data_IF_934685211617
#
_entry.id   IF_934685211617
#
_cell.length_a   1.000
_cell.length_b   1.000
_cell.length_c   1.000
_cell.angle_alpha   90.00
_cell.angle_beta   90.00
_cell.angle_gamma   90.00
#
_symmetry.space_group_name_H-M   'P 1'
#
loop_
_entity.id
_entity.type
_entity.pdbx_description
1 polymer ?
#
# COMPACT_ATOMS: atom_id res chain seq x y z
N UNK A 1 -11.92 -22.88 24.24
CA UNK A 1 -11.73 -21.70 25.72
C UNK A 1 -12.43 -23.22 26.91
N UNK A 2 -11.88 -22.25 28.43
CA UNK A 2 -12.16 -22.97 29.41
C UNK A 2 -12.15 -21.76 30.48
N UNK A 3 -13.75 -21.76 30.94
CA UNK A 3 -13.54 -20.63 31.74
C UNK A 3 -14.24 -20.83 33.03
N UNK A 4 -13.98 -20.08 34.36
CA UNK A 4 -15.05 -20.63 35.65
C UNK A 4 -16.02 -19.40 36.03
N UNK A 5 -17.03 -20.00 36.53
CA UNK A 5 -18.62 -19.77 36.29
C UNK A 5 -18.39 -18.26 36.85
N UNK A 6 -17.24 -17.97 37.56
CA UNK A 6 -17.57 -16.64 38.40
C UNK A 6 -16.37 -15.34 37.15
N UNK A 7 -16.17 -15.70 36.51
CA UNK A 7 -15.25 -15.34 35.02
C UNK A 7 -16.43 -14.57 33.34
N UNK A 8 -17.35 -15.13 33.48
CA UNK A 8 -17.83 -14.74 32.18
C UNK A 8 -18.45 -13.87 31.70
N UNK A 9 -17.67 -13.10 31.26
CA UNK A 9 -18.63 -11.83 30.87
C UNK A 9 -18.56 -11.75 29.04
N UNK A 10 -20.08 -11.96 28.97
CA UNK A 10 -20.38 -12.44 27.17
C UNK A 10 -19.16 -11.09 26.59
N UNK A 11 -19.08 -10.32 26.36
CA UNK A 11 -18.34 -9.16 26.36
C UNK A 11 -16.71 -9.61 25.45
N UNK A 12 -16.69 -9.78 26.83
CA UNK A 12 -14.77 -10.53 27.16
C UNK A 12 -14.58 -11.98 26.01
N UNK A 13 -15.42 -12.57 25.74
CA UNK A 13 -15.75 -13.99 24.81
C UNK A 13 -15.87 -13.30 23.76
N UNK A 14 -16.50 -12.42 23.21
CA UNK A 14 -16.76 -11.96 21.74
C UNK A 14 -15.26 -11.08 21.74
N UNK A 15 -14.26 -10.16 22.02
CA UNK A 15 -13.57 -9.80 21.74
C UNK A 15 -12.49 -10.19 21.33
N UNK A 16 -12.10 -11.56 22.76
CA UNK A 16 -11.21 -12.45 21.89
C UNK A 16 -11.50 -13.51 20.42
N UNK A 17 -12.91 -13.89 20.69
CA UNK A 17 -13.51 -14.37 19.56
C UNK A 17 -13.07 -13.76 18.15
N UNK A 18 -13.52 -12.43 18.28
CA UNK A 18 -13.04 -11.45 17.53
C UNK A 18 -11.42 -11.96 16.71
N UNK A 19 -10.58 -11.50 18.07
CA UNK A 19 -8.97 -11.78 17.90
C UNK A 19 -8.57 -13.32 17.16
N UNK A 20 -9.31 -14.14 17.66
CA UNK A 20 -9.15 -15.23 17.52
C UNK A 20 -9.26 -15.83 15.51
N UNK A 21 -10.24 -15.13 15.41
CA UNK A 21 -10.88 -14.80 13.49
C UNK A 21 -9.96 -14.48 13.04
N UNK A 22 -9.42 -12.64 13.46
CA UNK A 22 -8.10 -12.28 12.78
C UNK A 22 -6.63 -13.00 12.92
N UNK A 23 -6.66 -13.48 13.59
CA UNK A 23 -5.11 -14.18 14.04
C UNK A 23 -5.46 -15.42 12.85
N UNK A 24 -5.94 -16.18 12.50
CA UNK A 24 -6.79 -17.44 11.80
C UNK A 24 -6.53 -16.92 10.50
N UNK A 25 -6.98 -15.72 10.24
CA UNK A 25 -6.52 -15.27 8.91
C UNK A 25 -5.56 -14.49 8.55
N UNK A 26 -4.65 -14.39 9.36
CA UNK A 26 -3.80 -14.04 9.13
C UNK A 26 -2.88 -15.28 9.17
N UNK A 27 -2.93 -16.46 9.93
CA UNK A 27 -2.61 -17.86 9.75
C UNK A 27 -2.79 -18.67 8.19
N UNK A 28 -3.59 -18.40 7.70
CA UNK A 28 -3.98 -18.80 6.29
C UNK A 28 -3.01 -18.03 5.35
N UNK A 29 -2.50 -17.00 5.49
CA UNK A 29 -1.78 -16.52 4.74
C UNK A 29 -0.24 -17.28 5.04
N UNK A 30 0.50 -17.44 5.84
CA UNK A 30 2.07 -18.45 6.19
C UNK A 30 1.59 -19.62 5.03
N UNK A 31 0.58 -20.27 4.55
CA UNK A 31 -0.25 -21.38 3.79
C UNK A 31 0.11 -21.08 2.28
N UNK A 32 0.46 -19.95 2.18
CA UNK A 32 0.41 -19.01 0.63
C UNK A 32 1.79 -18.71 0.31
N UNK A 33 2.59 -18.41 1.61
CA UNK A 33 4.02 -18.41 0.53
C UNK A 33 4.60 -20.00 0.06
N UNK A 34 5.76 -19.74 -1.07
CA UNK A 34 5.76 -21.03 -1.73
C UNK A 34 6.40 -22.53 -0.94
N UNK A 35 5.80 -23.55 -1.18
CA UNK A 35 5.71 -24.15 -0.66
C UNK A 35 7.09 -25.02 -0.13
N UNK A 36 7.12 -24.73 1.18
CA UNK A 36 7.86 -25.99 1.92
C UNK A 36 7.34 -26.50 2.09
N UNK A 37 7.13 -28.17 1.97
CA UNK A 37 6.40 -29.36 2.22
C UNK A 37 5.85 -29.58 3.79
N UNK A 38 5.17 -28.35 4.39
CA UNK A 38 4.78 -28.94 5.49
C UNK A 38 3.58 -29.79 5.47
N UNK A 39 4.05 -30.99 5.57
CA UNK A 39 3.09 -32.75 5.78
C UNK A 39 1.42 -31.70 6.80
N UNK A 40 0.65 -31.50 6.42
CA UNK A 40 -0.44 -30.89 6.76
C UNK A 40 -0.69 -32.10 8.00
N UNK A 41 -0.16 -32.08 9.45
CA UNK A 41 -0.65 -33.07 10.17
C UNK A 41 -2.12 -32.51 10.50
N UNK A 42 -2.87 -33.74 10.34
CA UNK A 42 -4.36 -33.63 10.82
C UNK A 42 -4.51 -34.21 12.21
N UNK A 43 -4.32 -32.40 13.01
CA UNK A 43 -4.38 -32.74 15.22
C UNK A 43 -6.04 -32.88 14.82
N UNK A 44 -6.31 -34.19 15.55
CA UNK A 44 -7.58 -34.32 15.95
C UNK A 44 -8.01 -33.91 17.27
N UNK A 45 -8.42 -32.71 17.05
CA UNK A 45 -9.19 -31.82 18.52
C UNK A 45 -9.90 -32.77 19.16
N UNK A 46 -9.90 -33.66 19.67
CA UNK A 46 -10.39 -34.33 20.54
C UNK A 46 -11.16 -33.28 21.48
N UNK A 47 -12.32 -33.86 21.72
CA UNK A 47 -13.02 -32.63 22.75
C UNK A 47 -12.93 -33.15 24.69
N UNK A 48 -12.07 -32.54 24.91
CA UNK A 48 -11.44 -33.43 26.56
C UNK A 48 -12.80 -32.35 27.14
N UNK A 49 -13.84 -33.28 28.16
CA UNK A 49 -14.51 -32.47 29.15
C UNK A 49 -13.33 -31.61 30.07
N UNK A 50 -14.44 -30.34 30.33
CA UNK A 50 -13.35 -29.53 31.75
C UNK A 50 -14.06 -30.36 32.97
N UNK A 51 -13.02 -29.39 34.16
CA UNK A 51 -13.56 -30.33 35.39
C UNK A 51 -15.24 -29.80 35.96
N UNK A 52 -15.73 -30.60 36.38
CA UNK A 52 -16.98 -30.17 37.33
C UNK A 52 -17.04 -28.63 37.62
N UNK A 53 -18.58 -28.10 37.02
CA UNK A 53 -18.38 -26.97 37.01
C UNK A 53 -18.40 -25.69 36.29
N UNK A 54 -17.19 -26.23 35.39
CA UNK A 54 -16.88 -25.62 34.14
C UNK A 54 -17.29 -25.77 32.90
N UNK A 55 -17.72 -24.81 32.32
CA UNK A 55 -18.09 -24.45 30.85
C UNK A 55 -17.02 -24.44 29.71
N UNK A 56 -17.31 -25.01 28.65
CA UNK A 56 -16.13 -25.06 27.92
C UNK A 56 -16.91 -24.26 26.59
N UNK A 57 -16.48 -23.51 26.14
CA UNK A 57 -16.54 -22.75 24.66
C UNK A 57 -15.93 -23.04 23.60
N UNK A 58 -16.53 -23.48 23.21
CA UNK A 58 -16.16 -24.08 21.53
C UNK A 58 -16.42 -23.06 20.49
N UNK A 59 -15.49 -21.84 19.98
CA UNK A 59 -15.50 -21.21 18.89
C UNK A 59 -15.48 -21.08 17.63
N UNK A 60 -15.91 -20.85 16.31
CA UNK A 60 -15.35 -20.71 15.17
C UNK A 60 -15.26 -19.33 14.33
N UNK A 61 -15.64 -19.37 13.08
CA UNK A 61 -15.58 -17.90 12.38
C UNK A 61 -15.80 -18.20 11.00
N UNK A 62 -16.83 -17.65 9.88
CA UNK A 62 -16.77 -17.15 9.13
C UNK A 62 -16.15 -16.46 7.96
N UNK A 63 -15.64 -16.26 6.83
CA UNK A 63 -14.85 -14.65 6.44
C UNK A 63 -15.02 -15.02 4.88
N UNK A 64 -15.93 -14.32 4.28
CA UNK A 64 -16.45 -14.22 2.93
C UNK A 64 -15.21 -12.97 2.33
N UNK A 65 -14.27 -13.77 1.41
CA UNK A 65 -13.03 -13.06 0.73
C UNK A 65 -13.55 -11.99 -0.72
N UNK A 66 -14.82 -11.58 -0.96
CA UNK A 66 -15.66 -11.23 -2.11
C UNK A 66 -16.01 -9.63 -1.12
N UNK A 67 -16.27 -9.61 0.17
CA UNK A 67 -16.95 -8.43 1.19
C UNK A 67 -15.76 -8.66 2.19
N UNK A 68 -15.52 -8.99 2.54
CA UNK A 68 -14.19 -8.88 3.94
C UNK A 68 -15.37 -9.05 4.80
N UNK A 69 -17.11 -9.62 4.78
CA UNK A 69 -17.18 -10.01 6.02
C UNK A 69 -17.07 -11.25 6.84
N UNK A 70 -16.80 -10.61 7.83
CA UNK A 70 -16.51 -12.17 8.56
C UNK A 70 -17.18 -11.66 10.16
N UNK A 71 -17.98 -13.53 10.06
CA UNK A 71 -19.23 -13.37 11.32
C UNK A 71 -18.18 -14.44 12.11
N UNK A 72 -18.20 -14.76 13.65
CA UNK A 72 -18.24 -15.51 14.44
C UNK A 72 -18.82 -15.89 15.25
N UNK A 73 -19.18 -17.56 15.54
CA UNK A 73 -19.65 -18.08 16.73
C UNK A 73 -19.10 -18.94 17.73
N UNK A 74 -19.94 -19.20 18.59
CA UNK A 74 -19.80 -20.10 19.50
C UNK A 74 -20.89 -21.05 20.52
N UNK A 75 -20.29 -21.99 20.63
CA UNK A 75 -21.62 -23.08 21.56
C UNK A 75 -20.97 -23.38 23.33
N UNK A 76 -21.47 -22.85 23.96
CA UNK A 76 -21.19 -23.46 25.51
C UNK A 76 -21.79 -24.92 25.73
N UNK A 77 -21.13 -25.16 26.49
CA UNK A 77 -21.35 -26.44 26.82
C UNK A 77 -20.33 -26.81 28.70
N UNK A 78 -21.45 -27.86 29.16
CA UNK A 78 -21.03 -27.93 30.33
C UNK A 78 -20.08 -28.78 30.39
N UNK A 79 -19.66 -29.81 32.08
CA UNK A 79 -18.89 -30.73 31.63
C UNK A 79 -19.13 -31.96 31.19
N UNK A 80 -20.44 -32.31 31.18
CA UNK A 80 -20.90 -33.55 30.38
C UNK A 80 -21.15 -33.60 29.10
N UNK A 81 -21.28 -32.32 28.31
CA UNK A 81 -21.29 -31.73 26.91
C UNK A 81 -22.84 -31.35 26.62
N UNK A 82 -23.18 -31.22 27.97
CA UNK A 82 -24.39 -30.57 28.13
C UNK A 82 -25.03 -29.22 26.80
N UNK A 83 -25.25 -29.07 26.38
CA UNK A 83 -25.65 -27.37 25.54
C UNK A 83 -26.31 -26.79 26.36
N UNK A 84 -25.67 -25.09 26.82
CA UNK A 84 -25.93 -24.32 27.45
C UNK A 84 -26.61 -23.21 27.09
N UNK A 85 -26.07 -23.10 25.76
CA UNK A 85 -26.28 -21.81 24.89
C UNK A 85 -25.31 -21.30 24.12
N UNK A 86 -25.72 -20.50 23.18
CA UNK A 86 -24.56 -19.74 21.67
C UNK A 86 -24.92 -18.57 21.73
N UNK A 87 -23.70 -18.29 20.73
CA UNK A 87 -23.56 -17.03 20.05
C UNK A 87 -23.79 -16.90 18.68
N UNK A 88 -23.96 -16.43 17.74
CA UNK A 88 -23.39 -15.81 16.80
C UNK A 88 -23.70 -13.95 16.56
N UNK A 89 -22.37 -13.43 15.92
CA UNK A 89 -21.65 -12.36 16.02
C UNK A 89 -21.40 -11.72 14.80
N UNK A 90 -22.17 -11.21 13.69
CA UNK A 90 -21.17 -10.33 12.60
C UNK A 90 -20.37 -9.81 13.47
N UNK A 91 -18.74 -9.93 12.98
CA UNK A 91 -17.97 -9.35 13.36
C UNK A 91 -17.48 -7.48 12.39
N UNK A 92 -18.30 -7.74 10.79
CA UNK A 92 -18.11 -6.65 9.99
C UNK A 92 -17.07 -7.32 9.14
N UNK A 93 -16.43 -6.06 8.49
CA UNK A 93 -15.35 -6.03 7.91
C UNK A 93 -14.13 -6.41 8.83
N UNK A 94 -13.33 -7.20 8.17
CA UNK A 94 -12.05 -7.75 8.56
C UNK A 94 -10.54 -7.24 7.77
N UNK A 95 -11.01 -6.83 6.50
CA UNK A 95 -9.78 -6.73 5.87
C UNK A 95 -10.08 -4.73 5.36
N UNK A 96 -9.29 -4.50 5.24
CA UNK A 96 -9.23 -3.27 4.16
C UNK A 96 -10.19 -3.32 2.88
N UNK A 97 -11.18 -2.21 3.08
CA UNK A 97 -11.83 -3.03 1.56
C UNK A 97 -11.62 -2.38 0.32
N UNK A 98 -10.63 -1.03 0.22
CA UNK A 98 -10.00 -0.68 -1.20
C UNK A 98 -8.86 0.15 -0.76
N UNK A 99 -7.95 0.28 -1.90
CA UNK A 99 -7.11 0.83 -1.38
C UNK A 99 -6.52 1.46 -2.75
N UNK A 100 -6.43 3.00 -2.58
CA UNK A 100 -6.10 3.75 -3.86
C UNK A 100 -4.58 4.07 -3.96
N UNK A 101 -3.56 4.29 -4.83
CA UNK A 101 -2.45 4.76 -5.13
C UNK A 101 -2.12 5.83 -6.04
N UNK A 102 -1.44 7.16 -5.61
CA UNK A 102 -1.29 7.80 -5.85
C UNK A 102 0.51 8.45 -5.92
N UNK A 103 0.90 8.67 -7.02
CA UNK A 103 2.53 9.14 -7.49
C UNK A 103 3.20 8.94 -8.52
N UNK A 104 4.14 8.30 -8.27
CA UNK A 104 5.25 8.72 -9.50
C UNK A 104 5.61 7.37 -10.50
N UNK A 105 6.89 7.19 -11.03
CA UNK A 105 7.53 6.04 -10.96
C UNK A 105 7.90 4.66 -10.71
N UNK A 106 7.58 5.23 -9.23
CA UNK A 106 8.07 4.05 -7.73
C UNK A 106 6.88 3.55 -7.44
N UNK A 107 5.71 3.62 -8.15
CA UNK A 107 4.15 3.47 -7.66
C UNK A 107 3.28 3.29 -9.12
N UNK A 108 4.03 3.30 -10.05
CA UNK A 108 3.84 3.00 -11.54
C UNK A 108 3.59 1.61 -11.98
N UNK A 109 2.46 1.39 -12.60
CA UNK A 109 2.26 -0.47 -12.60
C UNK A 109 1.80 -0.51 -14.30
N UNK A 110 1.54 0.35 -14.87
CA UNK A 110 1.53 0.47 -16.84
C UNK A 110 0.66 1.74 -16.81
N UNK A 111 0.57 2.55 -16.23
CA UNK A 111 -0.04 4.30 -16.81
C UNK A 111 0.71 4.82 -17.78
N UNK A 112 2.13 4.82 -17.80
CA UNK A 112 3.19 5.06 -18.70
C UNK A 112 2.96 4.36 -19.63
N UNK A 113 2.60 3.21 -19.96
CA UNK A 113 2.61 2.59 -21.34
C UNK A 113 2.33 2.77 -22.70
N UNK A 114 1.26 3.60 -22.68
CA UNK A 114 0.59 3.85 -23.94
C UNK A 114 1.25 5.80 -23.53
N UNK A 115 1.57 6.22 -22.67
CA UNK A 115 1.77 7.71 -23.20
C UNK A 115 2.83 8.00 -24.71
N UNK A 116 3.11 9.13 -24.56
CA UNK A 116 4.41 9.69 -25.45
C UNK A 116 5.61 10.16 -24.73
N UNK A 117 6.35 8.80 -24.32
CA UNK A 117 7.29 9.41 -23.20
C UNK A 117 8.19 8.56 -22.96
N UNK A 118 9.48 8.85 -22.93
CA UNK A 118 10.87 8.13 -22.43
C UNK A 118 10.51 7.59 -20.79
N UNK A 119 10.07 7.66 -19.97
CA UNK A 119 9.66 7.43 -18.68
C UNK A 119 8.29 5.94 -18.90
N UNK A 120 9.31 5.27 -19.60
CA UNK A 120 8.49 3.66 -19.77
C UNK A 120 9.72 2.57 -19.57
N UNK A 121 8.88 1.22 -19.12
CA UNK A 121 9.60 0.61 -18.33
C UNK A 121 9.10 -0.86 -18.55
N UNK A 122 8.33 -0.92 -19.76
CA UNK A 122 7.34 -2.13 -20.39
C UNK A 122 8.46 -3.11 -21.54
N UNK A 123 9.77 -3.57 -20.51
CA UNK A 123 10.44 -4.06 -21.42
C UNK A 123 11.69 -4.46 -20.61
N UNK A 124 12.52 -5.97 -21.11
CA UNK A 124 13.54 -6.38 -19.93
C UNK A 124 14.91 -5.61 -19.90
N UNK A 125 15.43 -5.25 -18.34
CA UNK A 125 15.00 -6.50 -17.45
C UNK A 125 14.15 -5.88 -16.24
N UNK A 126 13.14 -5.22 -16.73
CA UNK A 126 12.51 -4.44 -15.38
C UNK A 126 11.05 -5.76 -15.50
N UNK A 127 11.05 -6.15 -14.24
CA UNK A 127 10.02 -6.84 -13.32
C UNK A 127 10.48 -8.23 -13.82
N UNK A 128 11.92 -8.40 -13.79
CA UNK A 128 12.30 -9.84 -14.08
C UNK A 128 11.99 -11.09 -13.22
N UNK A 129 11.88 -10.63 -12.18
CA UNK A 129 11.37 -11.37 -10.80
C UNK A 129 10.09 -11.84 -10.79
N UNK A 130 9.34 -10.72 -11.32
CA UNK A 130 7.12 -10.75 -11.73
C UNK A 130 7.21 -12.19 -12.44
N UNK A 131 6.14 -12.58 -11.62
CA UNK A 131 5.65 -13.92 -12.79
C UNK A 131 4.87 -13.47 -14.31
N UNK A 132 4.41 -11.93 -14.11
CA UNK A 132 4.26 -11.78 -15.25
C UNK A 132 4.86 -11.04 -16.40
N UNK A 133 5.94 -10.96 -16.37
CA UNK A 133 6.80 -9.90 -17.18
C UNK A 133 6.82 -8.27 -16.73
N UNK A 134 7.42 -7.98 -18.13
CA UNK A 134 7.31 -6.30 -18.18
C UNK A 134 6.08 -5.56 -17.94
N UNK A 135 5.36 -5.57 -16.93
CA UNK A 135 4.00 -4.67 -16.83
C UNK A 135 4.34 -3.14 -17.30
N UNK A 136 5.54 -2.57 -16.44
CA UNK A 136 5.71 -0.85 -16.65
C UNK A 136 6.01 -0.47 -15.24
N UNK A 137 6.07 -1.44 -13.88
CA UNK A 137 7.14 -1.04 -12.86
C UNK A 137 8.56 -0.95 -13.07
N UNK A 138 8.55 0.28 -11.90
CA UNK A 138 10.28 0.82 -12.07
C UNK A 138 11.07 -0.35 -11.22
N UNK A 139 11.85 -1.44 -11.33
CA UNK A 139 11.81 -2.60 -10.74
C UNK A 139 12.42 -3.58 -11.07
N UNK A 140 12.61 -4.34 -10.55
CA UNK A 140 13.32 -5.79 -11.15
C UNK A 140 12.14 -6.48 -10.43
N UNK A 141 11.39 -6.64 -9.56
CA UNK A 141 10.21 -7.18 -8.78
C UNK A 141 8.83 -6.31 -8.92
N UNK A 142 8.60 -6.71 -7.25
CA UNK A 142 6.66 -5.99 -6.79
C UNK A 142 7.64 -4.38 -6.38
N UNK A 143 6.99 -3.66 -6.66
CA UNK A 143 7.11 -2.14 -6.08
C UNK A 143 6.66 -2.02 -4.68
N UNK A 144 6.53 -0.89 -3.72
CA UNK A 144 6.43 -0.80 -2.35
C UNK A 144 4.58 -1.14 -2.16
N UNK A 145 4.06 -0.95 -2.78
CA UNK A 145 2.52 -0.45 -3.15
C UNK A 145 2.30 -1.93 -3.02
N UNK A 146 2.67 -3.04 -4.01
CA UNK A 146 2.62 -4.35 -4.74
C UNK A 146 2.75 -5.27 -3.12
N UNK A 147 3.76 -5.10 -2.44
CA UNK A 147 4.07 -5.63 -1.14
C UNK A 147 2.86 -5.05 -0.25
N UNK A 148 2.50 -3.93 -0.22
CA UNK A 148 1.85 -3.03 1.06
C UNK A 148 0.35 -4.26 0.19
N UNK A 149 -0.26 -4.62 -0.73
CA UNK A 149 -1.79 -4.84 -1.39
C UNK A 149 -1.51 -6.25 -0.52
N UNK A 150 -0.68 -7.21 -0.64
CA UNK A 150 -0.28 -7.91 0.15
C UNK A 150 -0.34 -8.26 1.22
N UNK A 151 0.07 -7.36 2.27
CA UNK A 151 0.19 -7.54 3.70
C UNK A 151 -1.28 -6.68 3.98
N UNK A 152 -2.05 -6.08 3.22
CA UNK A 152 -3.50 -5.63 3.98
C UNK A 152 -4.61 -7.08 3.04
N UNK A 153 -4.37 -8.06 2.98
CA UNK A 153 -5.01 -9.37 1.95
C UNK A 153 -5.80 -9.23 0.92
N UNK A 154 -5.40 -8.43 0.20
CA UNK A 154 -5.80 -8.23 -1.07
C UNK A 154 -5.65 -9.43 -1.56
N UNK A 155 -6.48 -10.50 -2.59
CA UNK A 155 -6.17 -11.54 -3.50
C UNK A 155 -5.82 -11.10 -4.88
N UNK A 156 -5.64 -9.61 -5.37
CA UNK A 156 -4.89 -9.28 -6.43
C UNK A 156 -4.28 -8.57 -6.24
N UNK A 157 -3.21 -7.77 -7.51
CA UNK A 157 -2.62 -6.53 -7.47
C UNK A 157 -3.33 -5.11 -7.84
N UNK A 158 -3.24 -4.20 -7.02
CA UNK A 158 -4.55 -2.86 -7.47
C UNK A 158 -4.16 -2.42 -9.05
N UNK A 159 -5.19 -2.23 -10.15
CA UNK A 159 -4.70 -2.34 -11.33
C UNK A 159 -4.63 -0.65 -11.53
N UNK A 160 -3.66 -0.60 -12.78
CA UNK A 160 -4.02 0.82 -13.28
C UNK A 160 -5.04 1.64 -14.04
N UNK A 161 -4.94 2.75 -13.73
CA UNK A 161 -5.98 3.57 -14.16
C UNK A 161 -6.30 3.21 -15.77
N UNK A 162 -5.40 3.27 -16.40
CA UNK A 162 -5.08 3.01 -17.73
C UNK A 162 -6.06 1.68 -18.23
N UNK A 163 -6.10 0.51 -17.44
CA UNK A 163 -7.10 -0.76 -17.64
C UNK A 163 -8.12 -1.14 -16.86
N UNK A 164 -8.15 -0.34 -15.77
CA UNK A 164 -9.26 -0.47 -14.85
C UNK A 164 -10.60 -0.30 -15.37
N UNK A 165 -11.68 -1.49 -15.36
CA UNK A 165 -13.03 -1.21 -15.67
C UNK A 165 -13.89 -2.16 -14.66
N UNK A 166 -15.08 -1.79 -14.71
CA UNK A 166 -16.13 -2.72 -13.76
C UNK A 166 -16.31 -2.49 -12.51
N UNK A 167 -15.55 -4.18 -11.65
CA UNK A 167 -15.72 -4.32 -10.11
C UNK A 167 -15.04 -3.81 -9.46
N UNK A 168 -13.29 -4.69 -11.03
CA UNK A 168 -12.20 -4.57 -9.68
C UNK A 168 -11.99 -2.76 -9.23
N UNK A 169 -12.76 -1.52 -9.33
CA UNK A 169 -12.40 -0.19 -9.46
C UNK A 169 -13.37 -0.41 -8.05
N UNK A 170 -13.76 -0.98 -7.49
CA UNK A 170 -14.21 -0.83 -5.80
C UNK A 170 -13.30 -1.61 -4.70
N UNK A 171 -11.90 -2.18 -5.22
CA UNK A 171 -11.19 -2.68 -4.54
C UNK A 171 -9.61 -1.47 -4.92
N UNK A 172 -9.97 -0.72 -5.57
CA UNK A 172 -8.67 0.60 -5.67
C UNK A 172 -8.41 0.11 -7.02
N UNK A 173 -7.51 1.34 -7.45
CA UNK A 173 -6.83 1.67 -8.43
C UNK A 173 -5.48 2.55 -8.63
N UNK A 174 -4.98 2.31 -9.25
CA UNK A 174 -3.61 2.88 -9.16
C UNK A 174 -3.62 4.08 -10.55
N UNK A 175 -3.00 5.16 -9.87
CA UNK A 175 -3.32 6.37 -10.87
C UNK A 175 -1.53 6.97 -11.10
N UNK A 176 -0.81 6.30 -10.53
CA UNK A 176 0.59 6.73 -10.11
C UNK A 176 1.02 6.72 -12.25
N UNK A 177 2.24 7.62 -12.09
CA UNK A 177 2.95 7.78 -13.22
C UNK A 177 4.13 8.32 -13.29
N UNK A 178 5.09 7.15 -13.87
CA UNK A 178 6.48 7.81 -14.30
C UNK A 178 6.82 9.34 -14.87
N UNK A 179 7.79 9.55 -13.70
CA UNK A 179 7.89 11.20 -14.38
C UNK A 179 7.30 12.20 -14.09
N UNK A 180 6.30 11.91 -13.14
CA UNK A 180 5.12 12.96 -12.46
C UNK A 180 5.78 13.38 -10.85
N UNK A 181 5.49 14.50 -10.95
CA UNK A 181 5.48 15.54 -9.90
C UNK A 181 4.40 16.31 -8.96
N UNK A 182 4.66 17.01 -8.07
CA UNK A 182 4.04 17.62 -7.89
C UNK A 182 3.27 18.77 -8.61
N UNK A 183 3.97 18.96 -9.21
CA UNK A 183 3.71 20.15 -10.25
C UNK A 183 3.77 19.55 -11.41
N UNK A 184 2.62 20.30 -12.35
CA UNK A 184 2.27 19.78 -13.74
C UNK A 184 3.82 19.09 -14.68
N UNK A 185 4.09 20.66 -14.41
CA UNK A 185 5.79 20.86 -15.40
C UNK A 185 7.17 20.17 -15.09
N UNK A 186 6.68 19.58 -13.65
CA UNK A 186 7.53 18.08 -13.25
C UNK A 186 7.94 16.94 -14.17
N UNK A 187 9.12 16.46 -14.47
CA UNK A 187 9.21 15.28 -15.78
C UNK A 187 9.25 15.98 -16.83
N UNK A 188 9.85 15.33 -18.01
CA UNK A 188 9.78 14.98 -19.47
C UNK A 188 8.90 14.20 -20.81
N UNK A 189 8.23 14.57 -20.83
CA UNK A 189 7.87 13.85 -22.12
C UNK A 189 6.11 14.15 -21.48
N UNK A 190 5.01 13.14 -21.67
CA UNK A 190 4.05 13.13 -21.66
C UNK A 190 3.62 12.13 -19.92
N UNK A 191 2.86 12.47 -19.45
CA UNK A 191 2.69 12.26 -17.94
C UNK A 191 1.38 12.25 -17.14
N UNK A 192 1.26 12.17 -16.48
CA UNK A 192 -0.37 11.87 -15.54
C UNK A 192 0.08 12.18 -14.42
N UNK A 193 0.32 13.91 -14.48
CA UNK A 193 0.93 14.91 -13.21
C UNK A 193 -0.29 14.23 -12.03
N UNK A 194 -0.42 14.93 -10.61
CA UNK A 194 -1.18 14.73 -9.44
C UNK A 194 -2.57 15.69 -9.94
N UNK A 195 -2.48 16.10 -10.43
CA UNK A 195 -3.55 17.56 -10.32
C UNK A 195 -4.64 16.12 -11.75
N UNK A 196 -3.97 15.43 -12.53
CA UNK A 196 -4.12 14.55 -14.15
C UNK A 196 -5.07 13.35 -13.26
N UNK A 197 -4.15 13.21 -12.23
CA UNK A 197 -4.59 11.77 -11.16
C UNK A 197 -5.52 11.58 -10.03
N UNK A 198 -5.63 13.01 -9.91
CA UNK A 198 -6.74 13.73 -8.83
C UNK A 198 -8.48 13.31 -9.65
N UNK A 199 -8.46 14.21 -10.95
CA UNK A 199 -8.90 13.80 -12.19
C UNK A 199 -9.45 12.35 -12.60
N UNK A 200 -8.73 12.11 -12.79
CA UNK A 200 -8.37 10.15 -13.06
C UNK A 200 -9.33 9.61 -11.56
N UNK A 201 -9.36 10.27 -10.64
CA UNK A 201 -9.91 9.56 -9.37
C UNK A 201 -11.03 9.84 -9.23
N UNK A 202 -11.67 11.17 -9.71
CA UNK A 202 -12.77 11.53 -9.79
C UNK A 202 -13.92 11.02 -10.93
N UNK A 203 -13.37 10.52 -11.81
CA UNK A 203 -13.85 9.71 -12.92
C UNK A 203 -14.21 8.15 -12.52
N UNK A 204 -13.20 8.31 -11.63
CA UNK A 204 -13.32 6.05 -10.79
C UNK A 204 -14.79 6.55 -10.04
N UNK A 205 -14.35 7.77 -9.01
CA UNK A 205 -15.60 8.01 -8.14
C UNK A 205 -17.00 7.92 -8.27
N UNK A 206 -17.12 8.85 -9.56
CA UNK A 206 -18.44 8.97 -10.18
C UNK A 206 -19.11 7.16 -11.04
N UNK A 207 -18.31 6.75 -11.84
CA UNK A 207 -18.56 5.38 -11.91
C UNK A 207 -18.68 4.46 -10.74
N UNK A 208 -18.18 4.53 -9.74
CA UNK A 208 -18.64 3.60 -8.88
C UNK A 208 -19.85 4.09 -8.24
N UNK A 209 -20.13 5.51 -8.23
CA UNK A 209 -21.55 5.89 -8.09
C UNK A 209 -22.71 5.83 -8.96
N UNK A 210 -22.15 4.95 -9.77
CA UNK A 210 -22.72 5.10 -11.04
C UNK A 210 -23.82 3.26 -10.62
N UNK A 211 -22.41 2.74 -10.45
CA UNK A 211 -22.37 1.21 -9.84
C UNK A 211 -23.08 1.09 -8.73
N UNK A 212 -22.73 1.74 -7.18
CA UNK A 212 -23.63 1.21 -6.16
C UNK A 212 -24.16 2.81 -5.88
N UNK A 213 -24.85 3.22 -6.23
CA UNK A 213 -25.53 4.35 -6.00
C UNK A 213 -24.41 5.68 -4.88
N UNK A 214 -24.69 7.09 -5.08
CA UNK A 214 -23.77 8.22 -4.71
C UNK A 214 -23.20 7.53 -2.88
N UNK A 215 -24.16 7.57 -2.24
CA UNK A 215 -24.59 7.26 -0.71
C UNK A 215 -23.61 6.14 -0.15
N UNK A 216 -23.76 4.78 -1.09
CA UNK A 216 -22.72 3.66 -0.88
C UNK A 216 -21.44 3.91 -0.86
N UNK A 217 -21.46 4.56 -2.65
CA UNK A 217 -20.04 5.09 -2.45
C UNK A 217 -19.05 5.81 -2.11
N UNK A 218 -19.79 6.83 -1.70
CA UNK A 218 -19.28 7.98 -0.81
C UNK A 218 -18.97 7.17 0.91
N UNK A 219 -19.48 6.11 1.14
CA UNK A 219 -19.13 5.46 2.41
C UNK A 219 -18.15 4.57 2.13
N UNK A 220 -17.92 3.98 0.90
CA UNK A 220 -16.85 3.57 0.65
C UNK A 220 -15.87 3.77 0.64
N UNK A 221 -15.37 4.90 0.13
CA UNK A 221 -14.27 5.91 0.06
C UNK A 221 -13.51 5.54 1.01
N UNK A 222 -14.69 6.71 2.05
CA UNK A 222 -14.21 6.86 3.31
C UNK A 222 -13.86 5.96 4.42
N UNK A 223 -13.88 4.71 3.84
CA UNK A 223 -13.49 3.69 4.28
C UNK A 223 -12.28 2.53 3.53
N UNK A 224 -11.56 3.76 2.58
CA UNK A 224 -10.25 3.28 1.80
C UNK A 224 -9.29 3.69 2.43
N UNK A 225 -7.93 2.65 1.83
CA UNK A 225 -6.20 3.51 2.27
C UNK A 225 -6.17 4.37 0.79
N UNK A 226 -5.87 5.41 1.13
CA UNK A 226 -5.14 6.56 -0.07
C UNK A 226 -3.56 6.46 0.26
N UNK A 227 -2.49 5.65 -0.81
CA UNK A 227 -1.38 6.11 -0.66
C UNK A 227 -1.04 7.50 -1.44
N UNK A 228 0.07 8.37 -1.20
CA UNK A 228 0.16 9.19 -2.31
C UNK A 228 1.90 8.97 -2.24
N UNK A 229 2.60 8.76 -3.42
CA UNK A 229 4.46 8.32 -3.24
C UNK A 229 4.50 9.80 -4.23
N UNK A 230 4.84 10.81 -4.09
CA UNK A 230 4.96 12.11 -4.96
C UNK A 230 6.44 13.29 -4.38
N UNK A 231 6.98 13.79 -5.52
CA UNK A 231 8.06 14.80 -5.30
C UNK A 231 9.34 14.57 -5.57
N UNK A 232 9.69 13.21 -6.33
CA UNK A 232 11.42 13.06 -6.37
C UNK A 232 11.63 14.34 -7.79
N UNK A 233 10.78 13.46 -9.11
CA UNK A 233 10.65 14.54 -9.85
C UNK A 233 10.95 16.09 -10.15
N UNK A 234 10.03 16.64 -9.04
CA UNK A 234 10.20 18.04 -9.22
C UNK A 234 11.53 18.52 -8.61
N UNK A 235 12.23 17.53 -7.80
CA UNK A 235 13.71 17.97 -7.92
C UNK A 235 14.94 17.42 -8.89
N UNK A 236 14.76 15.93 -9.13
CA UNK A 236 15.85 15.06 -10.47
C UNK A 236 15.43 16.10 -11.47
N UNK A 237 13.85 15.99 -11.76
CA UNK A 237 13.24 16.72 -13.87
C UNK A 237 12.99 17.74 -13.77
N UNK A 238 13.16 18.64 -12.68
CA UNK A 238 12.90 19.74 -13.09
C UNK A 238 14.09 20.71 -12.19
N UNK A 239 14.45 20.83 -10.40
CA UNK A 239 15.44 21.88 -10.04
C UNK A 239 16.44 21.61 -10.11
N UNK A 240 16.77 20.37 -10.09
CA UNK A 240 18.03 19.98 -10.62
C UNK A 240 18.67 19.98 -11.85
N UNK A 241 17.85 20.73 -12.88
CA UNK A 241 17.70 20.35 -13.78
C UNK A 241 17.87 21.85 -14.98
N UNK A 242 18.60 22.89 -14.96
CA UNK A 242 18.98 24.53 -14.54
C UNK A 242 18.92 24.87 -16.28
N UNK A 243 19.46 23.62 -16.78
CA UNK A 243 19.25 23.78 -18.80
C UNK A 243 18.14 23.76 -19.49
N UNK A 244 16.83 22.85 -18.57
CA UNK A 244 15.25 22.77 -18.79
C UNK A 244 14.42 23.83 -18.05
N UNK A 245 15.03 23.99 -17.10
CA UNK A 245 14.04 24.63 -15.88
C UNK A 245 14.89 25.75 -15.54
N UNK A 246 13.84 27.28 -15.00
CA UNK A 246 14.67 27.87 -14.32
C UNK A 246 14.25 27.87 -13.22
N UNK A 247 13.84 27.09 -12.46
CA UNK A 247 13.60 26.72 -11.22
C UNK A 247 14.29 27.31 -9.81
N UNK A 248 15.76 26.41 -10.32
CA UNK A 248 16.97 26.81 -9.06
C UNK A 248 17.76 28.25 -9.22
N UNK A 249 16.64 29.16 -10.90
CA UNK A 249 17.48 30.45 -10.45
C UNK A 249 16.21 31.44 -9.66
N UNK A 250 15.30 30.62 -9.48
CA UNK A 250 14.17 31.50 -9.18
C UNK A 250 13.85 31.57 -7.54
N UNK A 251 14.27 30.26 -7.51
CA UNK A 251 14.17 29.76 -6.18
C UNK A 251 14.91 29.33 -5.06
N UNK A 252 15.49 29.78 -3.99
CA UNK A 252 16.24 29.11 -2.89
C UNK A 252 15.62 27.33 -3.00
N UNK A 253 16.78 26.38 -2.38
CA UNK A 253 15.88 25.09 -2.43
C UNK A 253 14.86 25.55 -0.31
N UNK A 254 15.00 26.02 0.39
CA UNK A 254 13.93 26.56 1.39
C UNK A 254 12.71 27.22 0.83
N UNK A 255 12.89 28.31 -0.60
CA UNK A 255 11.63 28.98 -0.59
C UNK A 255 11.34 27.27 -1.49
N UNK A 256 11.62 26.67 -2.48
CA UNK A 256 10.93 25.67 -3.32
C UNK A 256 10.78 24.44 -2.63
N UNK A 257 10.87 24.20 -1.42
CA UNK A 257 10.14 23.02 -0.57
C UNK A 257 8.86 23.83 0.00
N UNK A 258 9.09 25.33 0.32
CA UNK A 258 7.89 25.59 0.87
C UNK A 258 6.45 25.77 0.06
N UNK A 259 7.34 25.93 -1.56
CA UNK A 259 6.50 25.85 -2.34
C UNK A 259 5.40 24.73 -2.58
N UNK A 260 6.51 23.99 -3.23
CA UNK A 260 5.60 22.07 -2.89
C UNK A 260 4.84 21.70 -1.82
N UNK A 261 5.20 22.41 -0.37
CA UNK A 261 4.08 22.25 0.22
C UNK A 261 2.78 22.59 0.10
N UNK A 262 2.79 23.89 -0.46
CA UNK A 262 1.04 24.72 -0.59
C UNK A 262 0.57 23.68 -1.62
N UNK A 263 1.49 23.47 -2.66
CA UNK A 263 1.35 23.00 -3.98
C UNK A 263 0.24 21.68 -3.34
N UNK A 264 1.41 20.66 -2.44
CA UNK A 264 0.59 19.27 -2.47
C UNK A 264 -0.31 19.44 -1.06
N UNK A 265 -0.19 20.28 0.12
CA UNK A 265 -1.53 20.29 0.31
C UNK A 265 -2.67 20.98 -0.06
N UNK A 266 -2.52 21.39 -1.11
CA UNK A 266 -4.40 21.84 -1.70
C UNK A 266 -4.75 20.96 -2.57
N UNK A 267 -3.50 19.80 -3.24
CA UNK A 267 -4.20 18.81 -3.90
C UNK A 267 -4.52 17.47 -3.21
N UNK A 268 -4.12 17.28 -1.92
CA UNK A 268 -4.48 16.64 -0.48
C UNK A 268 -5.40 16.85 -0.40
N UNK A 269 -5.97 18.66 0.13
CA UNK A 269 -7.16 18.95 0.64
C UNK A 269 -8.32 18.36 -0.81
N UNK A 270 -8.17 18.38 -1.90
CA UNK A 270 -8.93 17.83 -3.01
C UNK A 270 -9.29 16.65 -2.51
N UNK A 271 -8.17 15.33 -1.90
CA UNK A 271 -8.60 14.37 -2.22
C UNK A 271 -9.79 13.97 -0.98
N UNK A 272 -9.10 14.54 0.19
CA UNK A 272 -9.76 15.00 1.60
C UNK A 272 -11.21 15.41 1.27
N UNK A 273 -11.70 16.43 0.34
CA UNK A 273 -13.05 17.19 -0.08
C UNK A 273 -13.74 15.45 -0.77
N UNK A 274 -12.98 15.17 -1.33
CA UNK A 274 -13.41 13.83 -2.18
C UNK A 274 -13.39 12.43 -1.26
N UNK A 275 -13.38 12.51 0.00
CA UNK A 275 -14.52 11.50 1.14
C UNK A 275 -12.96 10.97 1.44
N UNK A 276 -11.81 10.84 0.81
CA UNK A 276 -10.32 10.23 1.08
C UNK A 276 -10.29 10.28 3.11
N UNK A 277 -9.94 9.50 3.67
CA UNK A 277 -9.80 9.75 5.18
C UNK A 277 -8.55 8.71 5.84
N UNK A 278 -8.47 8.11 5.00
CA UNK A 278 -6.82 7.04 5.79
C UNK A 278 -5.74 7.54 4.43
N UNK A 279 -4.86 8.27 4.75
CA UNK A 279 -4.36 9.24 3.91
C UNK A 279 -2.48 8.74 4.67
N UNK A 280 -1.73 7.84 3.60
CA UNK A 280 -0.67 7.44 3.77
C UNK A 280 0.37 7.93 3.27
N UNK A 281 1.19 9.62 3.72
CA UNK A 281 2.17 10.20 2.80
C UNK A 281 3.28 9.86 2.76
N UNK A 282 3.91 9.30 1.80
CA UNK A 282 5.46 9.05 1.70
C UNK A 282 6.29 10.40 1.54
N UNK A 283 7.05 10.39 2.43
CA UNK A 283 8.73 11.57 2.23
C UNK A 283 8.93 10.86 0.88
N UNK A 284 10.03 12.03 0.46
CA UNK A 284 11.06 11.76 -0.44
C UNK A 284 12.20 10.98 0.14
N UNK A 285 12.61 10.10 -0.41
CA UNK A 285 13.97 9.70 -0.55
C UNK A 285 15.36 10.51 -0.87
N UNK A 286 16.38 10.12 -0.07
CA UNK A 286 17.89 10.61 -0.19
C UNK A 286 18.22 10.69 -1.57
N UNK A 287 17.72 11.57 -2.57
CA UNK A 287 17.97 11.46 -4.19
C UNK A 287 19.60 11.65 -4.23
N UNK A 288 20.44 12.68 -3.17
CA UNK A 288 21.81 12.49 -3.56
C UNK A 288 22.32 10.90 -3.35
N UNK A 289 21.51 9.56 -3.12
CA UNK A 289 22.19 8.43 -3.10
C UNK A 289 21.57 8.08 -4.52
N UNK A 290 21.05 8.05 -5.16
CA UNK A 290 21.27 7.42 -6.14
C UNK A 290 22.52 7.36 -7.17
N UNK A 291 22.08 6.19 -7.84
CA UNK A 291 23.47 6.15 -8.57
C UNK A 291 23.78 7.62 -9.36
N UNK A 292 22.47 7.62 -10.20
CA UNK A 292 22.72 8.90 -10.91
C UNK A 292 23.30 9.94 -10.48
N UNK A 293 22.73 10.67 -9.32
CA UNK A 293 23.14 11.60 -8.24
C UNK A 293 24.91 11.47 -8.20
N UNK A 294 25.01 10.39 -7.60
CA UNK A 294 26.31 10.02 -7.30
C UNK A 294 27.57 9.85 -8.76
N UNK A 295 26.68 9.69 -9.72
CA UNK A 295 28.06 9.72 -10.81
C UNK A 295 27.79 11.29 -11.30
N UNK A 296 27.23 12.47 -11.31
CA UNK A 296 27.03 13.55 -11.32
C UNK A 296 27.90 14.26 -10.32
N UNK A 297 27.38 13.89 -9.32
CA UNK A 297 27.91 15.31 -8.06
C UNK A 297 29.26 14.25 -7.15
N UNK A 298 29.25 12.83 -6.84
CA UNK A 298 30.31 12.60 -6.46
C UNK A 298 29.79 11.64 -5.26
N UNK A 299 30.43 11.17 -4.44
CA UNK A 299 29.98 10.12 -3.40
C UNK A 299 29.71 9.93 -1.78
N UNK A 300 29.96 11.47 -1.46
CA UNK A 300 29.85 11.85 0.07
C UNK A 300 28.51 11.51 0.80
N UNK A 301 28.78 10.40 1.77
CA UNK A 301 27.87 9.83 2.78
C UNK A 301 26.65 9.11 2.05
N UNK A 302 26.96 8.18 0.75
CA UNK A 302 25.87 7.26 0.68
C UNK A 302 26.76 5.87 0.80
N UNK A 303 25.89 4.72 0.90
CA UNK A 303 26.01 3.66 1.64
C UNK A 303 26.87 2.67 0.06
N UNK A 304 27.73 1.90 0.33
CA UNK A 304 28.72 1.65 -0.48
C UNK A 304 28.27 0.81 -1.60
N UNK A 305 27.09 -0.50 -1.10
CA UNK A 305 25.85 -1.03 -2.12
C UNK A 305 24.70 -0.19 -2.97
N UNK A 306 24.68 1.15 -2.57
CA UNK A 306 23.95 2.17 -2.87
C UNK A 306 24.43 2.76 -4.30
N UNK A 307 25.80 2.73 -4.36
CA UNK A 307 26.77 3.04 -5.44
C UNK A 307 26.64 2.04 -7.12
N UNK A 308 25.71 1.18 -7.04
CA UNK A 308 25.71 0.24 -8.04
C UNK A 308 24.38 -0.01 -8.96
N UNK A 309 23.72 0.03 -10.05
CA UNK A 309 22.63 -0.23 -10.37
C UNK A 309 22.68 -1.93 -10.16
N UNK A 310 21.49 -2.65 -10.35
CA UNK A 310 21.82 -4.18 -10.66
C UNK A 310 21.93 -4.58 -12.28
N UNK A 311 21.29 -3.32 -13.24
CA UNK A 311 21.26 -3.45 -14.96
C UNK A 311 22.15 -2.55 -15.10
N UNK A 312 22.64 -2.72 -16.74
CA UNK A 312 23.55 -1.45 -17.27
C UNK A 312 22.46 -0.24 -17.63
N UNK A 313 22.92 1.04 -17.07
CA UNK A 313 22.29 2.43 -17.44
C UNK A 313 22.53 2.63 -18.81
N UNK A 314 21.40 3.61 -19.47
CA UNK A 314 21.82 4.13 -20.91
C UNK A 314 22.40 5.23 -20.60
N UNK A 315 22.39 5.61 -21.77
CA UNK A 315 23.54 7.16 -22.26
C UNK A 315 23.04 8.15 -21.69
N UNK A 316 21.39 8.37 -20.95
CA UNK A 316 20.63 9.60 -20.01
C UNK A 316 20.73 9.01 -18.91
N UNK A 317 21.72 8.09 -18.29
CA UNK A 317 22.08 7.73 -17.01
C UNK A 317 20.70 7.62 -16.17
N UNK A 318 19.90 7.27 -16.29
CA UNK A 318 18.06 7.19 -15.63
C UNK A 318 17.94 5.32 -15.21
N UNK A 319 18.15 5.08 -16.80
CA UNK A 319 17.17 3.68 -16.66
C UNK A 319 17.66 2.92 -17.42
N UNK A 320 17.50 1.54 -17.70
CA UNK A 320 18.41 0.21 -17.99
C UNK A 320 18.34 0.01 -19.68
N UNK A 321 19.57 -0.06 -19.79
CA UNK A 321 19.57 -0.68 -21.25
C UNK A 321 18.63 -2.06 -22.20
N UNK A 322 17.55 -1.26 -23.05
CA UNK A 322 16.71 -2.15 -23.13
C UNK A 322 17.13 -3.22 -24.15
N UNK A 323 17.10 -4.32 -23.10
CA UNK A 323 17.39 -6.05 -23.38
C UNK A 323 18.98 -6.57 -22.58
N UNK A 324 19.87 -5.51 -21.83
CA UNK A 324 20.69 -5.74 -21.12
C UNK A 324 20.43 -6.70 -20.44
N UNK A 325 21.49 -7.56 -19.67
CA UNK A 325 21.58 -8.66 -19.18
C UNK A 325 22.01 -8.37 -17.70
N UNK A 326 20.66 -8.28 -16.45
CA UNK A 326 21.14 -8.23 -15.10
C UNK A 326 21.79 -8.50 -14.26
N UNK A 327 22.27 -7.93 -13.23
CA UNK A 327 23.33 -9.04 -12.07
C UNK A 327 22.36 -10.29 -11.80
N UNK A 328 23.51 -11.29 -11.42
CA UNK A 328 22.50 -12.23 -11.15
C UNK A 328 22.40 -12.43 -9.42
N UNK A 329 22.34 -12.12 -8.97
CA UNK A 329 21.86 -12.05 -7.34
C UNK A 329 21.57 -10.29 -7.34
N UNK A 330 20.34 -9.83 -7.31
CA UNK A 330 19.50 -8.81 -6.77
C UNK A 330 19.46 -8.45 -5.16
N UNK A 331 19.21 -8.72 -4.50
CA UNK A 331 18.89 -9.07 -3.35
C UNK A 331 20.30 -8.22 -2.12
N UNK A 332 21.33 -8.31 -2.58
CA UNK A 332 21.56 -6.94 -2.20
C UNK A 332 21.93 -6.09 -2.68
N UNK A 333 21.17 -5.35 -3.84
CA UNK A 333 21.25 -4.23 -4.59
C UNK A 333 20.47 -3.76 -4.03
N UNK A 334 20.54 -2.07 -3.91
CA UNK A 334 19.62 -1.04 -3.21
C UNK A 334 18.59 -0.70 -4.67
N UNK A 335 19.57 -0.54 -5.88
CA UNK A 335 19.01 -0.11 -6.57
C UNK A 335 18.73 -1.14 -8.01
N UNK A 336 17.14 -0.68 -8.80
CA UNK A 336 17.52 -1.76 -9.86
C UNK A 336 18.44 -1.22 -11.43
N UNK A 337 18.03 0.27 -11.26
CA UNK A 337 18.70 1.08 -11.94
C UNK A 337 19.42 2.08 -11.64
N UNK A 338 19.59 3.42 -12.23
CA UNK A 338 20.29 4.63 -11.32
C UNK A 338 19.77 5.57 -10.74
N UNK A 339 17.99 5.36 -10.47
CA UNK A 339 17.54 6.03 -9.49
C UNK A 339 16.08 5.02 -8.59
N UNK A 340 15.66 4.23 -9.66
CA UNK A 340 14.48 3.56 -8.88
C UNK A 340 15.29 2.15 -8.16
N UNK A 341 14.17 1.58 -7.15
CA UNK A 341 14.91 0.54 -6.37
C UNK A 341 14.82 -0.21 -6.53
N UNK A 342 15.11 -1.64 -6.47
CA UNK A 342 15.26 -3.14 -6.27
C UNK A 342 13.82 -3.48 -5.51
N UNK A 343 13.25 -4.71 -5.90
CA UNK A 343 12.65 -4.99 -4.59
C UNK A 343 12.41 -5.32 -3.40
N UNK A 344 14.15 -5.78 -3.31
CA UNK A 344 14.95 -6.25 -1.90
C UNK A 344 14.96 -5.02 -1.17
N UNK A 345 14.74 -3.64 -1.62
CA UNK A 345 14.93 -2.18 -1.08
C UNK A 345 13.56 -2.22 -0.59
N UNK A 346 12.64 -2.31 -1.54
CA UNK A 346 11.33 -1.96 -1.49
C UNK A 346 10.56 -3.09 -0.33
N UNK A 347 11.29 -4.00 -0.13
CA UNK A 347 10.54 -4.71 1.23
C UNK A 347 10.63 -4.25 2.12
N UNK A 348 12.45 -3.69 2.41
CA UNK A 348 12.49 -3.10 3.45
C UNK A 348 11.98 -1.67 3.56
N UNK A 349 11.85 -1.04 2.65
CA UNK A 349 11.12 0.31 2.80
C UNK A 349 9.47 0.00 3.21
N UNK A 350 8.68 -0.76 2.63
CA UNK A 350 7.36 -1.24 3.03
C UNK A 350 7.16 -1.84 4.71
N UNK A 351 8.34 -2.71 5.43
CA UNK A 351 8.60 -2.98 6.32
C UNK A 351 8.56 -1.53 7.47
N UNK A 352 8.85 -0.74 6.83
CA UNK A 352 8.99 0.36 7.47
C UNK A 352 7.96 1.03 7.83
N UNK A 353 7.37 1.81 6.66
CA UNK A 353 5.96 1.90 6.23
C UNK A 353 4.60 1.54 6.99
N UNK A 354 4.73 -0.23 6.95
CA UNK A 354 4.01 -0.67 7.51
C UNK A 354 3.22 -1.10 8.88
N UNK A 355 4.67 -0.92 9.43
CA UNK A 355 5.25 -1.33 11.49
C UNK A 355 5.72 -0.42 11.64
N UNK A 356 6.19 0.24 11.29
CA UNK A 356 6.98 1.26 12.10
C UNK A 356 6.54 3.00 12.23
N UNK A 357 7.03 3.69 13.36
CA UNK A 357 6.02 4.99 13.65
C UNK A 357 6.89 5.99 12.89
N UNK A 358 7.98 5.65 11.75
CA UNK A 358 8.48 6.75 10.90
C UNK A 358 7.83 7.57 10.17
N UNK A 359 7.57 8.50 10.49
CA UNK A 359 7.15 9.50 9.62
C UNK A 359 7.70 9.87 8.13
N UNK A 360 8.72 9.69 7.62
CA UNK A 360 9.74 9.68 6.62
C UNK A 360 8.89 8.43 5.69
N UNK A 361 8.43 7.52 6.65
CA UNK A 361 7.73 6.70 4.81
C UNK A 361 6.44 6.06 5.32
N UNK A 362 5.27 6.81 5.69
CA UNK A 362 3.98 6.96 6.12
C UNK A 362 3.89 7.49 7.39
N UNK A 363 3.20 8.78 6.86
CA UNK A 363 2.39 10.27 8.00
C UNK A 363 1.30 10.39 7.31
N UNK A 364 0.45 10.67 8.35
CA UNK A 364 0.43 11.21 9.84
C UNK A 364 0.76 9.09 10.44
N UNK A 365 0.49 8.25 9.98
CA UNK A 365 0.11 6.73 10.61
C UNK A 365 1.04 5.85 9.54
N UNK A 366 1.26 5.12 10.22
CA UNK A 366 1.59 4.13 8.93
C UNK A 366 0.63 2.58 9.04
N UNK A 367 0.65 2.21 7.60
CA UNK A 367 -0.36 1.63 6.67
C UNK A 367 -1.12 0.55 8.04
N UNK A 368 -0.30 -0.59 8.99
CA UNK A 368 -0.50 -1.30 9.33
C UNK A 368 -1.85 -0.95 10.68
N UNK A 369 -1.74 0.47 11.22
CA UNK A 369 -2.43 1.36 11.93
C UNK A 369 -3.96 1.78 11.06
N UNK A 370 -3.46 2.30 9.99
CA UNK A 370 -5.17 3.08 9.43
C UNK A 370 -5.81 1.40 9.03
N UNK A 371 -5.21 0.91 8.56
CA UNK A 371 -5.50 -1.20 8.31
C UNK A 371 -6.34 -1.37 9.94
N UNK A 372 -5.75 -1.52 10.86
CA UNK A 372 -6.05 -1.40 12.11
C UNK A 372 -7.51 -0.33 12.68
N UNK A 373 -7.68 0.45 12.21
CA UNK A 373 -8.74 1.48 12.99
C UNK A 373 -9.72 0.76 12.01
N UNK A 374 -9.54 0.94 10.47
CA UNK A 374 -10.77 0.81 9.38
C UNK A 374 -11.17 -0.63 9.49
N UNK A 375 -10.48 -2.06 10.46
CA UNK A 375 -11.41 -3.03 10.62
C UNK A 375 -11.98 -2.71 12.59
N UNK A 376 -11.54 -1.64 13.10
CA UNK A 376 -12.16 -1.66 14.76
C UNK A 376 -13.29 -1.02 15.15
N UNK A 377 -13.37 0.07 13.70
CA UNK A 377 -14.53 0.76 14.22
C UNK A 377 -15.86 0.48 12.94
N UNK A 378 -16.46 -0.69 13.03
CA UNK A 378 -17.83 -0.96 12.02
C UNK A 378 -18.94 0.67 12.31
N UNK A 379 -18.90 1.05 12.50
CA UNK A 379 -20.38 1.82 13.10
C UNK A 379 -19.90 3.55 12.80
N UNK A 380 -18.77 3.95 13.10
CA UNK A 380 -18.44 5.02 12.56
C UNK A 380 -18.26 5.58 10.78
N UNK A 381 -18.81 6.34 10.36
CA UNK A 381 -19.05 6.49 8.75
C UNK A 381 -17.54 7.31 7.93
N UNK A 382 -16.26 6.99 8.91
CA UNK A 382 -14.82 7.16 8.65
C UNK A 382 -14.67 8.53 9.15
N UNK A 383 -15.31 9.44 9.40
CA UNK A 383 -14.59 10.54 10.51
C UNK A 383 -14.29 10.58 11.94
N UNK A 384 -13.20 9.67 11.74
CA UNK A 384 -12.39 9.32 12.66
C UNK A 384 -11.42 10.35 13.11
N UNK A 385 -10.87 11.45 11.75
CA UNK A 385 -10.23 12.11 11.65
C UNK A 385 -10.98 12.79 10.82
N UNK A 386 -11.13 14.88 12.01
CA UNK A 386 -11.20 15.87 11.25
C UNK A 386 -9.76 16.09 10.47
N UNK A 387 -9.70 16.67 9.30
CA UNK A 387 -8.46 17.14 8.65
C UNK A 387 -8.49 18.83 9.73
N UNK A 388 -6.66 18.08 10.46
CA UNK A 388 -5.93 19.34 11.17
C UNK A 388 -5.35 20.21 10.04
N UNK A 389 -5.59 21.29 10.28
CA UNK A 389 -4.30 21.92 9.24
C UNK A 389 -2.79 22.24 10.00
N UNK A 390 -2.52 21.68 11.07
CA UNK A 390 -1.73 21.38 11.61
C UNK A 390 -0.42 19.62 11.62
N UNK A 391 -1.65 18.89 11.17
CA UNK A 391 -1.15 17.94 10.37
C UNK A 391 -0.29 17.76 8.91
N UNK A 392 -0.39 19.15 8.68
CA UNK A 392 0.40 19.21 7.44
C UNK A 392 1.64 19.84 7.19
N UNK A 393 2.29 19.96 8.68
CA UNK A 393 3.53 20.45 9.16
C UNK A 393 4.31 19.20 8.65
N UNK A 394 4.53 19.58 6.87
CA UNK A 394 5.12 18.17 6.54
C UNK A 394 6.92 18.73 6.92
#
# INVERSE_FOLDING_TARGET
>A
MIFSPHSMEVESVVQRSKRLVIEANKARQLLLAPRISQVGSRQEVRWCSPPSGWVKVNTDGAHRSDSGLSACGGVNRDNRGSWLGGFSKTVGMCSVPCYFIFGDSLSDVNNNNKLVTTAKVNYSPYVIDFPQGPTGRFTNGRTIQDIIVQLLDFQEFIPPFATSRGQEILKGVNYASGSAGILNESGQGDQISVNNQLSNHQIIFSTMADMLGECLASKLLRKCIYEVQIGINDYINNYFMPQYYNTSRIFTPHQYVAFLIQQYSRQIKILYNNGARMLALFGIGSIGCTPSAMALYGRNGCFTMANTSCCEIGSDGSLCVPGSEPCEDRSPYVFSDAVHPSEAWNEVTTTQAYGTKSSAQAHPLNIKTMAQLLRNNHDTDGDIWEWQETLVSL
#
